data_IF_250045398607
#
_entry.id   IF_250045398607
#
_cell.length_a   1.000
_cell.length_b   1.000
_cell.length_c   1.000
_cell.angle_alpha   90.00
_cell.angle_beta   90.00
_cell.angle_gamma   90.00
#
_symmetry.space_group_name_H-M   'P 1'
#
loop_
_entity.id
_entity.type
_entity.pdbx_description
1 polymer ?
#
# COMPACT_ATOMS: atom_id res chain seq x y z
N UNK A 1 -31.30 -11.90 -8.82
CA UNK A 1 -31.36 -11.00 -9.59
C UNK A 1 -29.64 -10.03 -9.95
N UNK A 2 -29.45 -10.94 -10.63
CA UNK A 2 -27.78 -10.13 -10.78
C UNK A 2 -27.65 -8.76 -12.33
N UNK A 3 -27.75 -7.71 -11.12
CA UNK A 3 -27.75 -6.36 -11.64
C UNK A 3 -26.17 -6.06 -11.93
N UNK A 4 -26.15 -6.26 -13.25
CA UNK A 4 -24.85 -6.36 -13.70
C UNK A 4 -24.36 -4.45 -13.93
N UNK A 5 -23.57 -4.19 -13.04
CA UNK A 5 -23.15 -3.12 -12.99
C UNK A 5 -22.31 -2.19 -14.27
N UNK A 6 -22.39 -0.85 -14.22
CA UNK A 6 -22.35 -0.43 -15.22
C UNK A 6 -20.59 -0.07 -15.06
N UNK A 7 -19.84 0.19 -16.31
CA UNK A 7 -18.06 0.41 -15.86
C UNK A 7 -18.18 1.37 -15.00
N UNK A 8 -19.17 2.44 -15.04
CA UNK A 8 -18.87 3.66 -13.75
C UNK A 8 -19.00 3.41 -12.70
N UNK A 9 -20.52 2.74 -12.11
CA UNK A 9 -20.86 2.35 -11.14
C UNK A 9 -19.19 1.32 -10.61
N UNK A 10 -18.89 0.47 -11.33
CA UNK A 10 -17.60 -0.33 -11.13
C UNK A 10 -16.46 0.63 -10.08
N UNK A 11 -15.92 1.51 -11.35
CA UNK A 11 -14.97 2.36 -11.33
C UNK A 11 -15.62 3.46 -10.07
N UNK A 12 -16.56 3.42 -9.63
CA UNK A 12 -16.82 4.78 -8.72
C UNK A 12 -16.97 3.47 -7.40
N UNK A 13 -17.47 2.55 -7.01
CA UNK A 13 -17.66 1.86 -6.16
C UNK A 13 -16.04 0.96 -5.43
N UNK A 14 -14.97 0.90 -6.60
CA UNK A 14 -14.02 0.72 -6.34
C UNK A 14 -13.30 1.61 -5.53
N UNK A 15 -13.33 2.94 -6.91
CA UNK A 15 -12.79 3.76 -5.77
C UNK A 15 -13.20 4.53 -4.70
N UNK A 16 -14.41 4.26 -4.34
CA UNK A 16 -14.57 4.50 -3.06
C UNK A 16 -14.25 3.19 -1.77
N UNK A 17 -14.07 2.28 -2.21
CA UNK A 17 -13.68 0.95 -1.04
C UNK A 17 -12.13 1.27 -1.12
N UNK A 18 -11.16 1.21 -2.31
CA UNK A 18 -10.16 2.07 -1.95
C UNK A 18 -9.81 3.10 -0.78
N UNK A 19 -10.09 4.39 -1.26
CA UNK A 19 -10.47 5.43 -0.26
C UNK A 19 -11.12 5.62 1.00
N UNK A 20 -11.69 4.15 1.09
CA UNK A 20 -12.12 3.50 2.79
C UNK A 20 -11.02 3.12 3.21
N UNK A 21 -10.54 2.10 2.34
CA UNK A 21 -9.40 1.23 3.24
C UNK A 21 -8.29 2.13 3.27
N UNK A 22 -7.71 3.22 2.26
CA UNK A 22 -6.66 3.68 2.64
C UNK A 22 -7.06 4.88 3.77
N UNK A 23 -8.14 5.45 3.99
CA UNK A 23 -8.33 6.18 4.48
C UNK A 23 -8.24 5.50 5.99
N UNK A 24 -9.17 4.73 6.21
CA UNK A 24 -8.86 4.01 7.45
C UNK A 24 -7.86 3.29 8.05
N UNK A 25 -6.77 2.97 7.51
CA UNK A 25 -5.21 2.16 7.32
C UNK A 25 -4.57 3.68 8.13
N UNK A 26 -4.72 4.72 7.12
CA UNK A 26 -4.13 6.10 7.71
C UNK A 26 -4.73 6.57 9.04
N UNK A 27 -6.22 6.69 9.70
CA UNK A 27 -6.43 7.36 10.73
C UNK A 27 -6.00 5.76 11.38
N UNK A 28 -6.13 4.56 11.58
CA UNK A 28 -5.57 3.59 12.45
C UNK A 28 -4.42 3.86 12.88
N UNK A 29 -3.33 3.80 11.60
CA UNK A 29 -1.98 3.83 12.05
C UNK A 29 -1.76 5.54 12.84
N UNK A 30 -2.37 7.12 12.17
CA UNK A 30 -2.21 8.31 12.73
C UNK A 30 -2.06 8.51 14.03
N UNK A 31 -3.42 7.59 14.12
CA UNK A 31 -3.83 7.52 15.38
C UNK A 31 -3.38 7.43 16.72
N UNK A 32 -2.22 6.26 16.27
CA UNK A 32 -1.51 5.40 17.03
C UNK A 32 -1.94 4.35 17.90
N UNK A 33 -3.30 3.52 17.33
CA UNK A 33 -3.83 2.90 18.36
C UNK A 33 -3.63 1.55 17.84
N UNK A 34 -2.32 0.88 16.58
CA UNK A 34 -1.28 0.00 16.70
C UNK A 34 -0.08 0.90 16.93
N UNK A 35 1.09 -0.07 17.14
CA UNK A 35 2.49 0.69 17.48
C UNK A 35 3.24 0.97 15.87
N UNK A 36 3.79 1.82 15.45
CA UNK A 36 4.53 1.92 14.46
C UNK A 36 5.08 1.41 13.68
N UNK A 37 6.15 -0.10 14.40
CA UNK A 37 6.23 -1.10 13.92
C UNK A 37 5.66 -1.93 13.27
N UNK A 38 4.48 -2.34 13.44
CA UNK A 38 3.57 -3.09 13.38
C UNK A 38 2.74 -2.57 12.06
N UNK A 39 1.80 -1.05 12.11
CA UNK A 39 1.32 -0.72 11.32
C UNK A 39 1.57 0.94 10.52
N UNK A 40 2.72 0.91 10.15
CA UNK A 40 3.20 2.38 9.57
C UNK A 40 2.45 3.01 8.82
N UNK A 41 2.58 4.38 8.70
CA UNK A 41 1.25 4.89 7.47
C UNK A 41 1.71 4.65 6.71
N UNK A 42 0.64 5.09 5.43
CA UNK A 42 0.69 4.82 4.15
C UNK A 42 1.84 5.41 3.67
N UNK A 43 2.21 6.63 3.80
CA UNK A 43 2.91 7.89 3.33
C UNK A 43 4.03 7.07 3.63
N UNK A 44 4.76 6.64 4.98
CA UNK A 44 5.72 6.02 5.54
C UNK A 44 6.39 4.60 4.47
N UNK A 45 5.04 3.79 4.17
CA UNK A 45 5.40 2.42 3.42
C UNK A 45 5.71 3.60 1.98
N UNK A 46 5.33 4.58 1.43
CA UNK A 46 6.15 4.93 0.09
C UNK A 46 6.91 5.04 0.02
N UNK A 47 7.15 6.05 1.18
CA UNK A 47 8.70 6.44 1.50
C UNK A 47 9.74 5.42 1.74
N UNK A 48 9.73 4.46 2.41
CA UNK A 48 10.60 3.77 2.90
C UNK A 48 10.60 2.14 1.43
N UNK A 49 9.29 2.26 0.48
CA UNK A 49 9.56 1.92 -0.86
C UNK A 49 10.81 2.65 -1.97
N UNK A 50 10.24 4.25 -1.58
CA UNK A 50 11.37 4.67 -2.80
C UNK A 50 12.54 4.37 -2.15
N UNK A 51 12.73 4.46 -0.55
CA UNK A 51 14.29 4.47 -0.33
C UNK A 51 15.08 3.57 -0.95
N UNK A 52 14.11 1.83 -0.59
CA UNK A 52 14.71 0.79 -0.96
C UNK A 52 14.79 0.33 -2.32
N UNK A 53 14.02 1.14 -3.06
CA UNK A 53 14.05 1.25 -4.51
C UNK A 53 15.71 2.03 -5.05
N UNK A 54 15.98 2.95 -4.12
CA UNK A 54 17.01 3.44 -4.64
C UNK A 54 18.51 3.71 -4.01
N UNK A 55 18.54 3.18 -2.87
CA UNK A 55 19.31 2.78 -1.82
C UNK A 55 19.59 1.59 -1.15
N UNK A 56 21.01 0.93 -1.62
CA UNK A 56 20.88 -0.12 -1.00
C UNK A 56 20.67 -0.70 0.36
N UNK A 57 19.58 -1.96 0.78
CA UNK A 57 19.97 -2.24 1.48
C UNK A 57 19.93 -3.52 2.27
N UNK A 58 21.06 -3.99 2.79
CA UNK A 58 21.79 -4.90 3.06
C UNK A 58 22.72 -5.45 1.91
N UNK A 59 23.11 -4.51 0.97
CA UNK A 59 24.27 -4.64 -0.23
C UNK A 59 23.67 -4.64 -1.32
N UNK A 60 22.46 -4.88 -1.55
CA UNK A 60 21.29 -5.26 -2.46
C UNK A 60 20.29 -3.99 -2.31
N UNK A 61 19.64 -3.32 -3.65
CA UNK A 61 18.04 -3.01 -4.24
C UNK A 61 17.22 -3.26 -3.86
N UNK A 62 16.10 -3.21 -3.72
CA UNK A 62 14.75 -4.22 -3.41
C UNK A 62 14.27 -4.40 -4.99
N UNK A 63 14.99 -4.14 -6.53
CA UNK A 63 14.78 -4.39 -7.85
C UNK A 63 15.42 -6.08 -7.26
N UNK A 64 17.20 -5.96 -7.36
CA UNK A 64 18.15 -6.56 -6.94
C UNK A 64 17.24 -7.96 -6.20
N UNK A 65 16.75 -7.92 -4.89
CA UNK A 65 16.39 -8.92 -3.98
C UNK A 65 15.51 -9.66 -4.58
N UNK A 66 14.98 -9.12 -5.63
CA UNK A 66 13.25 -9.29 -5.99
C UNK A 66 13.80 -10.28 -7.11
N UNK A 67 14.40 -9.83 -8.04
CA UNK A 67 14.95 -10.57 -9.25
C UNK A 67 15.62 -11.98 -8.72
N UNK A 68 16.10 -11.83 -7.49
CA UNK A 68 16.62 -13.03 -7.27
C UNK A 68 15.94 -13.90 -6.55
N UNK A 69 14.77 -13.50 -6.05
CA UNK A 69 13.79 -14.53 -4.99
C UNK A 69 13.11 -15.11 -6.06
N UNK A 70 13.01 -14.70 -7.76
CA UNK A 70 12.05 -14.98 -8.83
C UNK A 70 12.54 -15.54 -9.72
N UNK A 71 14.14 -16.07 -9.46
CA UNK A 71 15.12 -17.13 -10.53
C UNK A 71 15.29 -18.09 -9.27
#
# INVERSE_FOLDING_TARGET
MDRRLSHSETIGLGALGLMSFIGLWAAISGFGLVPDQFLPTPIAVIGRFIDLFREPFAGFTLQQHLSSSLT
#
